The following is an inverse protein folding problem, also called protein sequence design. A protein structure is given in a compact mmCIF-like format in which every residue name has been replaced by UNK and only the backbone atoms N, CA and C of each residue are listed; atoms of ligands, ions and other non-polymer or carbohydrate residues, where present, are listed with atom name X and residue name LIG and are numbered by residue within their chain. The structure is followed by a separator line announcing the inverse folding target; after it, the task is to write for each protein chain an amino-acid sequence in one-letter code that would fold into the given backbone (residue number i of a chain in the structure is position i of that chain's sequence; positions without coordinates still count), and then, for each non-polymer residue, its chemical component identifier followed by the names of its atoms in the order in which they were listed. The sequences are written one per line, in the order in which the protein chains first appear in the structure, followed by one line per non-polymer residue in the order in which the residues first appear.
data_IF_366044363009
#
_entry.id   IF_366044363009
#
_cell.length_a   1.000
_cell.length_b   1.000
_cell.length_c   1.000
_cell.angle_alpha   90.00
_cell.angle_beta   90.00
_cell.angle_gamma   90.00
#
_symmetry.space_group_name_H-M   'P 1'
#
loop_
_entity.id
_entity.type
_entity.pdbx_description
1 polymer ?
#
# COMPACT_ATOMS: atom_id res chain seq x y z
N UNK A 1 -10.20 -4.53 -10.09
CA UNK A 1 -9.68 -5.05 -8.62
C UNK A 1 -9.37 -3.75 -7.50
N UNK A 2 -8.31 -3.16 -8.11
CA UNK A 2 -7.87 -2.39 -7.22
C UNK A 2 -8.87 -0.96 -7.09
N UNK A 3 -9.59 -0.49 -7.91
CA UNK A 3 -10.42 0.31 -8.65
C UNK A 3 -11.63 0.18 -7.36
N UNK A 4 -11.95 -1.26 -7.20
CA UNK A 4 -13.27 -1.79 -6.46
C UNK A 4 -12.60 -1.61 -4.76
N UNK A 5 -11.38 -1.90 -4.39
CA UNK A 5 -10.84 -2.18 -3.14
C UNK A 5 -10.94 -0.32 -2.74
N UNK A 6 -10.72 0.49 -3.48
CA UNK A 6 -10.50 1.50 -3.15
C UNK A 6 -12.49 2.37 -3.10
N UNK A 7 -13.30 1.77 -3.94
CA UNK A 7 -14.53 2.14 -4.22
C UNK A 7 -15.04 1.64 -2.63
N UNK A 8 -14.54 0.52 -1.80
CA UNK A 8 -14.68 -0.27 -0.63
C UNK A 8 -14.70 0.59 0.52
N UNK A 9 -13.23 0.91 0.61
CA UNK A 9 -12.38 2.35 1.33
C UNK A 9 -13.51 3.52 1.32
N UNK A 10 -13.59 3.97 0.39
CA UNK A 10 -14.53 5.13 -0.12
C UNK A 10 -15.81 5.19 0.68
N UNK A 11 -16.96 4.43 0.37
CA UNK A 11 -18.12 3.89 0.78
C UNK A 11 -17.94 3.51 2.41
N UNK A 12 -17.09 2.97 3.08
CA UNK A 12 -16.98 2.65 4.41
C UNK A 12 -16.67 4.40 5.15
N UNK A 13 -15.74 5.06 4.30
CA UNK A 13 -15.82 6.20 5.36
C UNK A 13 -16.49 7.08 4.86
N UNK A 14 -17.15 7.46 3.68
CA UNK A 14 -18.40 8.32 3.57
C UNK A 14 -19.47 7.82 4.67
N UNK A 15 -19.90 6.68 4.43
CA UNK A 15 -21.14 6.00 5.72
C UNK A 15 -21.41 6.23 7.25
N UNK A 16 -19.40 7.01 7.45
CA UNK A 16 -19.41 7.37 8.80
C UNK A 16 -19.36 9.03 9.12
N UNK A 17 -19.48 9.97 8.18
CA UNK A 17 -19.30 10.70 8.65
C UNK A 17 -20.37 11.80 8.78
N UNK A 18 -21.69 10.72 8.69
CA UNK A 18 -22.52 11.64 9.43
C UNK A 18 -23.11 11.42 10.81
N UNK A 19 -22.10 10.52 11.69
CA UNK A 19 -22.45 10.34 13.16
C UNK A 19 -21.02 10.90 13.53
N UNK A 20 -20.99 12.40 14.58
CA UNK A 20 -20.24 12.76 15.62
C UNK A 20 -18.90 12.42 15.50
N UNK A 21 -18.07 13.24 15.32
CA UNK A 21 -16.42 13.31 15.59
C UNK A 21 -15.76 11.83 16.31
N UNK A 22 -16.63 10.02 16.40
CA UNK A 22 -15.60 9.06 17.00
C UNK A 22 -14.54 9.01 15.35
N UNK A 23 -13.49 8.99 15.82
CA UNK A 23 -12.40 8.09 15.31
C UNK A 23 -12.91 6.91 14.63
N UNK A 24 -12.66 6.34 13.30
CA UNK A 24 -12.84 5.46 13.05
C UNK A 24 -12.11 4.00 13.44
N UNK A 25 -12.54 3.11 14.06
CA UNK A 25 -12.23 1.96 14.73
C UNK A 25 -12.22 1.06 14.04
N UNK A 26 -12.58 1.11 13.26
CA UNK A 26 -12.71 -0.16 12.15
C UNK A 26 -12.03 -0.14 11.01
N UNK A 27 -11.01 0.26 10.85
CA UNK A 27 -9.99 0.71 9.48
C UNK A 27 -8.46 0.81 10.17
N UNK A 28 -7.39 0.50 9.64
CA UNK A 28 -6.15 0.49 10.46
C UNK A 28 -5.95 2.62 9.44
N UNK A 29 -5.01 3.00 10.45
CA UNK A 29 -4.97 4.67 10.31
C UNK A 29 -2.94 4.53 9.64
N UNK A 30 -2.52 5.14 9.22
CA UNK A 30 -1.50 5.61 9.02
C UNK A 30 -1.10 6.67 10.26
N UNK A 31 0.07 6.51 10.74
CA UNK A 31 0.80 7.15 11.40
C UNK A 31 1.92 7.75 11.42
N UNK A 32 2.56 8.54 11.94
CA UNK A 32 4.35 9.01 11.68
C UNK A 32 4.83 9.20 12.95
N UNK A 33 5.77 8.89 13.67
CA UNK A 33 7.15 8.83 14.91
C UNK A 33 7.39 10.07 14.62
N UNK A 34 7.13 10.65 15.16
CA UNK A 34 7.77 12.85 15.29
C UNK A 34 9.18 12.92 16.24
N UNK A 35 8.85 12.49 17.40
CA UNK A 35 9.92 12.67 18.64
C UNK A 35 9.79 11.17 19.39
N UNK A 36 10.76 11.12 19.91
CA UNK A 36 10.78 10.19 21.54
C UNK A 36 10.83 11.15 22.80
N UNK A 37 9.75 11.53 23.22
CA UNK A 37 9.97 12.22 24.49
C UNK A 37 10.22 11.80 25.71
N UNK A 38 10.83 10.78 25.61
CA UNK A 38 11.94 10.34 27.02
C UNK A 38 10.82 8.79 27.21
N UNK A 39 12.10 8.00 27.78
CA UNK A 39 11.27 6.81 28.42
C UNK A 39 10.53 6.31 27.21
N UNK A 40 9.06 5.51 27.46
CA UNK A 40 8.21 4.88 26.76
C UNK A 40 7.23 6.02 26.02
N UNK A 41 7.50 7.03 26.31
CA UNK A 41 7.02 8.39 25.48
C UNK A 41 7.05 8.86 24.22
N UNK A 42 5.89 8.85 22.93
CA UNK A 42 6.18 8.97 21.83
C UNK A 42 5.33 10.38 21.41
N UNK A 43 6.11 10.95 20.34
CA UNK A 43 4.94 12.11 19.94
C UNK A 43 4.75 11.23 18.70
N UNK A 44 3.36 10.88 18.28
CA UNK A 44 2.82 10.55 17.30
C UNK A 44 1.92 11.51 16.27
N UNK A 45 1.88 11.89 14.69
CA UNK A 45 1.46 12.32 14.07
C UNK A 45 0.51 11.90 13.29
N UNK A 46 -0.83 11.70 13.80
CA UNK A 46 -2.08 11.25 13.19
C UNK A 46 -2.95 11.61 12.01
N UNK A 47 -3.18 11.75 10.91
CA UNK A 47 -4.00 12.78 10.28
C UNK A 47 -3.36 13.73 10.02
N UNK A 48 -4.59 14.90 10.64
CA UNK A 48 -3.59 16.81 10.97
C UNK A 48 -3.54 16.62 12.59
N UNK A 49 -4.00 15.40 13.07
CA UNK A 49 -3.62 16.03 15.03
C UNK A 49 -2.34 15.24 15.16
N UNK A 50 -1.95 16.15 16.37
CA UNK A 50 -0.49 15.32 17.10
C UNK A 50 -1.13 14.85 18.47
N UNK A 51 -0.55 13.69 18.95
CA UNK A 51 -1.02 12.75 19.75
C UNK A 51 0.13 12.49 20.53
N UNK A 52 0.46 12.25 21.69
CA UNK A 52 1.31 11.69 22.52
C UNK A 52 0.57 10.45 23.40
N UNK A 53 2.12 9.42 23.28
CA UNK A 53 1.77 8.14 23.56
C UNK A 53 2.60 7.62 24.23
N UNK A 54 2.25 6.64 24.48
CA UNK A 54 3.41 5.69 25.87
C UNK A 54 3.11 4.04 24.92
N UNK A 55 4.64 3.71 24.33
CA UNK A 55 4.41 2.29 23.58
C UNK A 55 5.59 1.32 24.49
N UNK A 56 5.04 -0.19 24.43
CA UNK A 56 5.99 -0.86 24.95
C UNK A 56 6.91 -1.44 24.29
N UNK A 57 5.84 -1.14 22.50
CA UNK A 57 7.56 -1.52 21.47
C UNK A 57 8.05 -0.15 20.96
N UNK A 58 9.41 -0.29 20.88
CA UNK A 58 10.39 0.40 20.85
C UNK A 58 9.76 1.19 19.32
N UNK A 59 9.37 2.43 19.14
CA UNK A 59 9.37 3.12 17.43
C UNK A 59 10.70 3.67 17.45
N UNK A 60 10.72 3.76 15.60
CA UNK A 60 11.85 4.41 15.24
C UNK A 60 11.46 5.96 14.54
N UNK A 61 11.80 6.99 14.77
CA UNK A 61 11.47 8.33 14.79
C UNK A 61 12.19 8.61 13.42
N UNK A 62 11.03 9.36 13.19
CA UNK A 62 10.19 9.41 11.65
C UNK A 62 9.84 7.93 10.68
N UNK A 63 9.67 6.96 11.17
CA UNK A 63 9.29 6.01 10.57
C UNK A 63 7.83 6.05 10.69
N UNK A 64 6.74 5.51 9.60
CA UNK A 64 5.79 5.02 9.32
C UNK A 64 4.94 4.38 10.00
N UNK A 65 4.27 4.28 10.34
CA UNK A 65 3.40 2.98 10.74
C UNK A 65 1.79 2.71 10.36
N UNK A 66 1.27 1.75 9.88
CA UNK A 66 -0.31 1.53 10.31
C UNK A 66 -0.46 1.11 11.98
N UNK A 67 -1.89 1.47 12.45
CA UNK A 67 -1.88 1.04 13.38
C UNK A 67 -3.57 1.23 13.62
N UNK A 68 -4.33 0.20 14.30
CA UNK A 68 -5.78 0.24 14.75
C UNK A 68 -6.28 0.87 16.00
N UNK A 69 -7.24 1.68 15.64
CA UNK A 69 -7.43 2.28 16.88
C UNK A 69 -8.42 2.18 17.48
N UNK A 70 -8.62 1.89 18.93
CA UNK A 70 -9.58 1.55 19.62
C UNK A 70 -10.14 2.21 20.99
N UNK A 71 -11.50 3.02 20.65
CA UNK A 71 -11.77 3.90 22.18
C UNK A 71 -11.78 2.48 23.41
N UNK A 72 -10.61 2.90 24.73
CA UNK A 72 -10.70 2.30 25.49
C UNK A 72 -12.00 2.94 26.23
N UNK A 73 -12.39 1.76 27.81
CA UNK A 73 -13.57 1.83 28.76
C UNK A 73 -13.81 3.47 29.23
N UNK A 74 -12.60 4.15 29.30
CA UNK A 74 -12.52 5.53 29.96
C UNK A 74 -12.13 6.64 29.00
N UNK A 75 -13.01 6.35 27.49
CA UNK A 75 -13.01 7.39 26.63
C UNK A 75 -11.09 8.04 26.51
N UNK A 76 -10.04 6.90 26.69
CA UNK A 76 -8.79 7.16 26.24
C UNK A 76 -8.48 6.28 25.04
N UNK A 77 -7.96 6.92 23.92
CA UNK A 77 -7.18 6.57 22.70
C UNK A 77 -6.11 5.20 23.05
N UNK A 78 -6.66 4.20 22.50
CA UNK A 78 -5.66 3.04 22.44
C UNK A 78 -5.27 2.87 20.86
N UNK A 79 -3.99 2.58 20.45
CA UNK A 79 -3.41 2.04 19.53
C UNK A 79 -2.70 0.57 19.43
N UNK A 80 -3.11 0.04 18.60
CA UNK A 80 -2.73 -1.43 18.65
C UNK A 80 -2.80 -2.04 16.95
N UNK A 81 -2.11 -3.06 17.06
CA UNK A 81 -1.65 -3.43 15.52
C UNK A 81 -0.68 -3.18 15.11
N UNK A 82 0.44 -2.31 15.82
CA UNK A 82 1.48 -1.47 14.81
C UNK A 82 2.06 -2.18 14.41
N UNK A 83 1.92 -2.12 12.66
CA UNK A 83 2.63 -2.36 11.43
C UNK A 83 3.63 -1.49 11.05
N UNK A 84 5.26 -1.36 10.09
CA UNK A 84 5.68 -0.63 10.03
C UNK A 84 5.08 -0.33 8.28
N UNK A 85 5.16 0.64 7.96
CA UNK A 85 5.36 1.14 6.74
C UNK A 85 6.57 0.58 5.95
N UNK A 86 6.56 -0.49 4.86
CA UNK A 86 7.59 -0.61 4.15
C UNK A 86 8.46 0.61 3.19
N UNK A 87 9.59 0.13 3.41
CA UNK A 87 10.34 1.41 2.83
C UNK A 87 10.55 0.75 1.23
N UNK A 88 9.70 1.40 0.33
CA UNK A 88 9.21 0.67 -0.86
C UNK A 88 10.49 1.85 -2.03
N UNK A 89 10.81 1.17 -2.47
CA UNK A 89 11.45 2.16 -4.02
C UNK A 89 10.65 2.94 -4.30
N UNK A 90 10.62 3.80 -4.91
CA UNK A 90 9.97 5.28 -5.84
C UNK A 90 9.78 4.48 -7.18
N UNK A 91 8.95 5.02 -7.43
CA UNK A 91 8.43 4.87 -9.14
C UNK A 91 8.18 6.13 -9.84
N UNK A 92 8.75 6.30 -10.54
CA UNK A 92 8.14 7.64 -11.63
C UNK A 92 7.01 7.67 -12.55
N UNK A 93 6.47 6.17 -12.18
CA UNK A 93 5.16 5.87 -13.03
C UNK A 93 3.99 6.17 -12.19
N UNK A 94 3.15 7.21 -12.56
CA UNK A 94 1.83 7.49 -11.90
C UNK A 94 0.67 7.48 -13.43
N UNK A 95 0.31 6.77 -12.75
CA UNK A 95 -1.16 6.19 -13.75
C UNK A 95 -2.68 6.05 -12.97
N UNK A 96 -3.55 6.60 -13.86
CA UNK A 96 -4.85 6.59 -13.69
C UNK A 96 -5.27 5.14 -13.95
N UNK A 97 -6.84 5.28 -13.59
CA UNK A 97 -7.29 3.63 -13.55
C UNK A 97 -8.02 3.33 -15.09
N UNK A 98 -7.66 4.11 -15.92
CA UNK A 98 -8.19 4.23 -17.52
C UNK A 98 -7.01 3.76 -17.88
N UNK A 99 -5.87 4.06 -18.01
CA UNK A 99 -4.63 4.03 -18.07
C UNK A 99 -4.06 2.06 -17.73
N UNK A 100 -4.15 2.62 -16.67
CA UNK A 100 -4.03 0.91 -15.92
C UNK A 100 -4.35 -0.18 -16.38
N UNK A 101 -6.12 0.08 -16.67
CA UNK A 101 -6.82 -1.01 -16.95
C UNK A 101 -6.75 -1.44 -19.15
N UNK A 102 -5.76 -0.17 -19.56
CA UNK A 102 -5.58 -0.45 -20.87
C UNK A 102 -3.94 -0.94 -20.82
N UNK A 103 -3.30 -0.87 -19.88
CA UNK A 103 -1.97 -1.14 -19.44
C UNK A 103 -2.16 -2.37 -19.76
N UNK A 104 -2.74 -3.44 -18.40
CA UNK A 104 -3.04 -4.77 -18.67
C UNK A 104 -3.91 -5.44 -20.08
N UNK A 105 -4.43 -5.01 -20.52
CA UNK A 105 -4.62 -5.78 -21.54
C UNK A 105 -3.47 -6.00 -23.31
N UNK A 106 -2.67 -5.12 -23.18
CA UNK A 106 -1.74 -5.42 -24.50
C UNK A 106 -0.47 -6.13 -23.93
N UNK A 107 0.10 -6.16 -25.10
CA UNK A 107 1.66 -6.51 -24.78
C UNK A 107 3.02 -5.22 -23.90
N UNK A 108 2.20 -4.75 -23.08
CA UNK A 108 2.57 -3.49 -22.63
C UNK A 108 3.75 -3.51 -22.02
N UNK A 109 4.54 -4.71 -21.03
CA UNK A 109 5.57 -4.73 -20.88
C UNK A 109 6.79 -4.50 -21.20
N UNK A 110 6.57 -4.90 -22.26
CA UNK A 110 7.35 -4.64 -23.21
C UNK A 110 7.99 -3.35 -23.67
N UNK A 111 6.68 -2.50 -23.88
CA UNK A 111 6.74 -0.93 -24.38
C UNK A 111 6.98 -0.33 -23.41
N UNK A 112 6.39 -0.34 -22.08
CA UNK A 112 6.51 0.59 -20.69
C UNK A 112 8.34 -0.16 -20.32
N UNK A 113 9.27 -1.21 -20.74
CA UNK A 113 10.78 -1.66 -20.63
C UNK A 113 11.77 -0.95 -21.67
N UNK A 114 10.93 -0.98 -22.72
CA UNK A 114 11.19 0.31 -24.10
C UNK A 114 11.69 1.42 -23.30
N UNK A 115 10.38 2.39 -23.27
CA UNK A 115 10.11 3.37 -22.89
C UNK A 115 11.18 4.10 -21.26
N UNK A 116 10.73 3.25 -20.44
CA UNK A 116 11.86 3.31 -19.32
C UNK A 116 13.00 3.16 -19.34
N UNK A 117 13.29 1.79 -20.73
CA UNK A 117 15.30 2.35 -21.12
C UNK A 117 15.40 3.72 -21.82
N UNK A 118 14.94 4.58 -22.44
CA UNK A 118 14.78 5.50 -23.07
C UNK A 118 14.86 6.37 -22.03
N UNK A 119 14.09 6.88 -21.17
CA UNK A 119 13.94 7.57 -19.88
C UNK A 119 15.43 7.38 -18.79
N UNK A 120 15.65 6.26 -18.63
CA UNK A 120 17.05 6.28 -17.95
C UNK A 120 18.14 6.74 -18.84
N UNK A 121 18.30 6.11 -20.07
CA UNK A 121 19.65 7.16 -21.02
C UNK A 121 19.22 8.17 -21.06
N UNK A 122 18.35 9.01 -20.52
CA UNK A 122 18.26 10.47 -20.66
C UNK A 122 18.22 11.29 -19.04
N UNK A 123 17.96 10.12 -17.81
CA UNK A 123 18.05 10.34 -16.76
C UNK A 123 19.32 12.05 -16.39
N UNK A 124 18.53 12.83 -16.69
CA UNK A 124 19.98 14.50 -15.72
C UNK A 124 20.30 13.96 -13.77
N UNK A 125 19.46 13.19 -13.48
CA UNK A 125 20.32 13.19 -11.87
C UNK A 125 20.34 11.71 -11.38
N UNK A 126 21.05 11.41 -10.44
CA UNK A 126 20.51 9.98 -9.40
C UNK A 126 19.38 10.06 -9.21
N UNK A 127 18.32 10.69 -8.31
CA UNK A 127 17.18 9.94 -8.08
C UNK A 127 16.51 9.31 -8.94
N UNK A 128 15.98 10.45 -10.65
CA UNK A 128 15.50 9.73 -11.41
C UNK A 128 16.00 8.77 -12.29
N UNK A 129 17.67 8.56 -12.46
CA UNK A 129 17.94 7.62 -12.92
C UNK A 129 17.63 6.07 -11.64
N UNK A 130 17.85 6.13 -10.38
CA UNK A 130 17.54 5.01 -9.71
C UNK A 130 16.18 5.17 -9.90
N UNK A 131 14.72 5.74 -9.87
CA UNK A 131 13.60 5.47 -9.87
C UNK A 131 13.22 4.41 -11.40
N UNK A 132 13.85 5.01 -12.73
CA UNK A 132 13.83 4.03 -14.00
C UNK A 132 14.44 3.25 -13.72
N UNK A 133 15.42 2.93 -13.49
CA UNK A 133 16.54 1.37 -13.40
C UNK A 133 15.66 0.69 -12.02
N UNK A 134 14.81 1.40 -11.34
CA UNK A 134 13.95 0.36 -10.54
C UNK A 134 12.85 -0.14 -11.41
N UNK A 135 12.22 0.45 -11.86
CA UNK A 135 11.20 0.21 -13.36
C UNK A 135 11.46 -0.67 -14.24
N UNK A 136 13.18 -0.97 -14.50
CA UNK A 136 13.37 -2.18 -15.64
C UNK A 136 13.77 -3.04 -15.13
N UNK A 137 14.48 -3.03 -13.09
CA UNK A 137 14.73 -3.75 -13.05
C UNK A 137 13.42 -4.89 -12.74
N UNK A 138 12.49 -4.50 -11.85
CA UNK A 138 11.24 -5.09 -11.65
C UNK A 138 10.68 -5.99 -13.11
N UNK A 139 10.86 -4.79 -14.13
CA UNK A 139 9.90 -5.48 -15.34
C UNK A 139 10.81 -6.39 -16.05
N UNK A 140 12.31 -7.20 -15.83
CA UNK A 140 13.19 -8.18 -15.89
C UNK A 140 12.17 -9.27 -15.23
N UNK A 141 12.19 -8.52 -14.33
CA UNK A 141 11.07 -10.12 -13.53
C UNK A 141 9.73 -9.96 -13.30
N UNK A 142 8.92 -9.66 -14.23
CA UNK A 142 7.91 -9.59 -15.07
C UNK A 142 6.57 -8.80 -13.79
N UNK A 143 7.57 -7.75 -12.95
CA UNK A 143 7.04 -7.37 -12.13
C UNK A 143 7.05 -5.87 -12.22
N UNK A 144 5.53 -4.55 -12.66
CA UNK A 144 5.36 -3.91 -12.82
C UNK A 144 4.64 -2.82 -11.67
N UNK A 145 5.90 -1.88 -11.28
CA UNK A 145 5.46 -0.82 -9.94
C UNK A 145 5.07 0.10 -10.67
N UNK A 146 4.09 0.99 -9.81
CA UNK A 146 3.24 2.41 -10.42
C UNK A 146 2.73 2.80 -9.08
N UNK A 147 1.97 4.03 -9.13
CA UNK A 147 1.54 4.43 -8.39
C UNK A 147 -0.07 4.93 -8.68
N UNK A 148 -0.92 4.49 -8.50
CA UNK A 148 -2.83 4.94 -8.76
C UNK A 148 -2.67 5.86 -7.68
N UNK A 149 -3.35 7.00 -9.17
CA UNK A 149 -3.78 8.40 -8.58
C UNK A 149 -5.05 8.23 -7.90
N UNK A 150 -5.31 8.47 -6.86
CA UNK A 150 -6.71 8.68 -6.15
C UNK A 150 -7.14 9.73 -5.79
N UNK A 151 -7.80 10.97 -6.13
CA UNK A 151 -7.52 12.16 -6.21
C UNK A 151 -6.59 13.14 -5.65
N UNK A 152 -6.53 13.14 -4.26
CA UNK A 152 -5.19 13.72 -3.95
C UNK A 152 -3.85 12.81 -3.59
N UNK A 153 -4.33 11.15 -3.35
CA UNK A 153 -3.89 10.44 -2.84
C UNK A 153 -2.79 9.40 -3.64
N UNK A 154 -1.78 8.82 -3.64
CA UNK A 154 -0.89 7.95 -4.37
C UNK A 154 -1.01 6.56 -3.53
N UNK A 155 -1.23 5.58 -4.45
CA UNK A 155 -1.31 4.15 -4.03
C UNK A 155 -0.53 3.80 -4.71
N UNK A 156 0.62 2.82 -4.27
CA UNK A 156 2.11 2.52 -4.23
C UNK A 156 1.52 1.07 -4.93
N UNK A 157 1.08 0.28 -6.05
CA UNK A 157 1.02 -0.63 -6.40
C UNK A 157 2.19 -1.37 -7.43
N UNK A 158 2.19 -2.64 -6.65
CA UNK A 158 2.88 -3.75 -7.99
C UNK A 158 2.19 -4.88 -8.65
N UNK A 159 2.39 -5.27 -10.21
CA UNK A 159 1.25 -6.18 -10.26
C UNK A 159 2.41 -7.73 -11.03
N UNK A 160 2.62 -8.68 -11.15
CA UNK A 160 3.55 -9.39 -12.03
C UNK A 160 1.81 -10.38 -12.42
N UNK A 161 2.50 -10.66 -13.84
CA UNK A 161 2.06 -11.33 -14.62
C UNK A 161 2.24 -12.55 -14.68
N UNK A 162 1.96 -13.43 -14.78
CA UNK A 162 2.41 -14.94 -14.71
C UNK A 162 1.27 -15.34 -16.17
N UNK A 163 1.64 -16.86 -16.40
CA UNK A 163 1.82 -17.40 -17.19
C UNK A 163 -0.62 -17.86 -17.31
N UNK A 164 -1.01 -18.08 -16.29
CA UNK A 164 -2.31 -18.21 -15.93
C UNK A 164 -2.92 -17.46 -14.17
N UNK A 165 -2.25 -16.64 -13.91
CA UNK A 165 -2.62 -15.59 -12.85
C UNK A 165 -1.76 -14.23 -12.80
N UNK A 166 -2.71 -13.68 -12.20
CA UNK A 166 -2.03 -12.16 -12.05
C UNK A 166 -2.16 -12.02 -10.35
N UNK A 167 -0.51 -11.85 -9.81
CA UNK A 167 -0.35 -11.48 -8.65
C UNK A 167 -0.09 -9.68 -8.30
N UNK A 168 -0.60 -9.35 -7.32
CA UNK A 168 -0.34 -7.62 -6.97
C UNK A 168 -0.42 -7.58 -5.68
N UNK A 169 0.27 -6.43 -5.47
CA UNK A 169 0.28 -5.95 -3.77
C UNK A 169 0.51 -4.27 -4.24
N UNK A 170 -0.78 -3.74 -3.17
CA UNK A 170 -0.68 -2.23 -3.11
C UNK A 170 -0.89 -2.48 -1.21
N UNK A 171 -0.58 -0.92 -1.54
CA UNK A 171 -0.80 0.23 -0.20
C UNK A 171 -1.40 1.10 0.03
N UNK A 172 -3.09 0.92 0.81
CA UNK A 172 -3.82 1.85 0.71
C UNK A 172 -3.60 2.50 2.25
N UNK A 173 -3.97 3.65 1.89
CA UNK A 173 -4.00 4.75 3.58
C UNK A 173 -4.97 3.72 4.18
N UNK A 174 -6.19 3.13 4.17
CA UNK A 174 -7.01 2.62 5.34
C UNK A 174 -7.21 1.06 5.07
N UNK A 175 -6.65 0.58 4.09
CA UNK A 175 -7.15 -1.09 4.29
C UNK A 175 -5.78 -1.55 4.45
N UNK A 176 -4.44 -0.37 4.19
CA UNK A 176 -3.01 -1.06 5.01
C UNK A 176 -2.49 -1.69 4.06
N UNK A 177 -1.38 -2.38 4.13
CA UNK A 177 -1.13 -3.41 2.68
C UNK A 177 -1.85 -4.82 2.63
N UNK A 178 -1.90 -4.74 1.01
CA UNK A 178 -2.81 -6.08 0.75
C UNK A 178 -2.29 -6.56 -0.49
N UNK A 179 -2.17 -7.99 -0.39
CA UNK A 179 -1.89 -8.73 -1.69
C UNK A 179 -2.93 -9.21 -2.17
N UNK A 180 -3.33 -9.88 -3.48
CA UNK A 180 -3.81 -10.65 -4.05
C UNK A 180 -3.22 -11.46 -5.36
N UNK A 181 -4.31 -12.95 -5.29
CA UNK A 181 -3.93 -13.21 -6.73
C UNK A 181 -4.79 -13.55 -7.61
N UNK A 182 -5.21 -13.34 -8.54
CA UNK A 182 -6.07 -13.31 -9.82
C UNK A 182 -5.95 -15.04 -10.31
N UNK A 183 -6.48 -15.70 -10.65
CA UNK A 183 -6.26 -17.03 -11.11
C UNK A 183 -8.07 -17.68 -11.58
N UNK A 184 -8.26 -18.78 -11.29
CA UNK A 184 -9.77 -19.12 -11.45
C UNK A 184 -10.37 -18.52 -9.86
N UNK A 185 -9.72 -18.20 -9.03
CA UNK A 185 -10.19 -17.84 -7.76
C UNK A 185 -9.65 -16.21 -7.33
N UNK A 186 -10.50 -15.60 -6.31
CA UNK A 186 -9.43 -14.33 -6.36
C UNK A 186 -8.84 -14.37 -4.81
N UNK A 187 -7.67 -14.75 -4.69
CA UNK A 187 -7.29 -15.11 -3.11
C UNK A 187 -6.75 -13.51 -2.66
N UNK A 188 -7.20 -13.01 -1.36
CA UNK A 188 -7.01 -11.84 -0.82
C UNK A 188 -5.99 -12.12 0.50
N UNK A 189 -4.90 -11.80 0.48
CA UNK A 189 -4.19 -11.34 1.59
C UNK A 189 -4.56 -9.95 2.36
N UNK A 190 -4.92 -10.17 3.75
CA UNK A 190 -4.91 -8.64 4.16
C UNK A 190 -4.23 -8.77 5.68
N UNK A 191 -4.00 -7.56 6.17
CA UNK A 191 -3.11 -7.22 7.64
C UNK A 191 -3.94 -7.37 8.94
N UNK A 192 -4.87 -7.19 8.69
CA UNK A 192 -6.07 -6.97 9.71
C UNK A 192 -7.46 -7.55 9.53
N UNK A 193 -7.66 -8.26 10.74
CA UNK A 193 -9.10 -8.99 10.57
C UNK A 193 -10.39 -8.25 10.33
N UNK A 194 -10.49 -6.92 10.75
CA UNK A 194 -11.39 -5.48 10.51
C UNK A 194 -11.58 -5.25 9.00
N UNK A 195 -10.37 -5.66 8.07
CA UNK A 195 -9.91 -5.51 6.89
C UNK A 195 -10.77 -6.61 6.31
N UNK A 196 -10.83 -7.47 6.73
CA UNK A 196 -11.15 -9.15 5.92
C UNK A 196 -12.48 -9.09 6.00
N UNK A 197 -13.19 -8.80 7.28
CA UNK A 197 -14.54 -8.81 7.57
C UNK A 197 -15.63 -7.61 6.60
N UNK A 198 -14.52 -6.38 6.68
CA UNK A 198 -14.84 -5.34 5.52
C UNK A 198 -15.25 -6.08 3.96
N UNK A 199 -14.00 -6.28 3.37
CA UNK A 199 -14.45 -7.04 2.12
C UNK A 199 -15.15 -8.05 2.25
N UNK A 200 -15.31 -8.94 3.41
CA UNK A 200 -16.24 -10.39 3.47
C UNK A 200 -17.90 -9.43 3.05
N UNK A 201 -18.11 -8.68 4.02
CA UNK A 201 -19.48 -7.70 3.75
C UNK A 201 -19.77 -7.22 2.56
N UNK A 202 -18.38 -6.94 1.55
CA UNK A 202 -18.69 -6.17 0.11
C UNK A 202 -18.10 -6.67 -0.92
N UNK A 203 -18.60 -8.33 -0.84
CA UNK A 203 -17.54 -9.09 -1.81
C UNK A 203 -18.67 -8.54 -3.14
N UNK A 204 -19.60 -8.57 -2.78
CA UNK A 204 -20.84 -7.85 -4.48
C UNK A 204 -19.99 -6.63 -5.10
N UNK A 205 -19.51 -5.59 -4.43
CA UNK A 205 -18.74 -4.65 -5.40
C UNK A 205 -17.15 -5.18 -5.71
N UNK A 206 -16.98 -6.33 -5.96
CA UNK A 206 -15.52 -6.57 -5.88
C UNK A 206 -16.02 -7.08 -7.29
N UNK A 207 -17.29 -7.35 -8.29
CA UNK A 207 -17.35 -8.07 -9.16
C UNK A 207 -16.79 -9.09 -9.86
N UNK A 208 -15.68 -10.17 -9.26
CA UNK A 208 -15.02 -10.75 -9.31
C UNK A 208 -15.71 -11.98 -9.80
N UNK A 209 -17.16 -12.40 -9.62
CA UNK A 209 -18.11 -13.60 -10.63
C UNK A 209 -17.21 -15.14 -10.02
N UNK A 210 -16.41 -15.25 -9.48
CA UNK A 210 -15.70 -16.72 -8.94
C UNK A 210 -15.82 -16.73 -7.49
N UNK A 211 -15.37 -17.55 -6.57
CA UNK A 211 -15.02 -18.15 -5.40
C UNK A 211 -14.11 -16.85 -5.37
N UNK A 212 -14.05 -15.91 -3.94
CA UNK A 212 -13.02 -15.28 -3.31
C UNK A 212 -12.42 -15.93 -2.03
N UNK A 213 -11.50 -15.82 -2.18
CA UNK A 213 -10.95 -16.31 -0.66
C UNK A 213 -10.32 -15.33 0.22
N UNK A 214 -10.57 -14.76 1.38
CA UNK A 214 -9.84 -13.77 2.06
C UNK A 214 -8.72 -14.11 3.40
N UNK A 215 -7.91 -13.55 3.47
CA UNK A 215 -6.80 -14.63 4.44
C UNK A 215 -6.14 -13.25 5.07
N UNK A 216 -6.30 -13.62 6.77
CA UNK A 216 -5.72 -12.31 7.34
C UNK A 216 -4.08 -12.81 7.81
N UNK A 217 -3.03 -11.88 7.20
CA UNK A 217 -1.77 -12.07 7.47
C UNK A 217 -0.88 -11.61 7.40
N UNK A 218 0.38 -11.51 8.54
CA UNK A 218 1.01 -10.45 8.69
C UNK A 218 2.53 -10.93 7.70
N UNK A 219 3.20 -9.42 7.56
CA UNK A 219 4.09 -9.32 6.85
C UNK A 219 4.32 -9.54 5.50
N UNK A 220 3.02 -9.16 4.93
CA UNK A 220 2.76 -8.66 3.38
C UNK A 220 3.82 -8.49 3.18
N UNK A 221 4.69 -8.90 1.73
CA UNK A 221 5.78 -8.44 1.05
C UNK A 221 5.86 -7.34 0.31
N UNK A 222 6.19 -6.70 -0.72
CA UNK A 222 6.24 -6.60 -1.73
C UNK A 222 6.62 -7.63 -3.11
N UNK A 223 6.16 -7.65 -4.45
CA UNK A 223 6.39 -8.54 -5.44
C UNK A 223 7.84 -7.94 -5.75
N UNK A 224 8.16 -7.22 -5.74
CA UNK A 224 9.64 -7.10 -6.21
C UNK A 224 10.38 -5.50 -5.01
N UNK A 225 11.52 -5.77 -4.20
CA UNK A 225 12.35 -4.71 -3.89
C UNK A 225 13.55 -4.39 -4.78
N UNK A 226 14.30 -3.63 -5.03
CA UNK A 226 15.48 -3.07 -5.62
C UNK A 226 16.52 -2.86 -3.76
N UNK A 227 17.30 -4.36 -4.38
CA UNK A 227 18.75 -3.53 -3.26
C UNK A 227 18.86 -2.22 -3.37
N UNK A 228 19.66 -1.85 -2.09
CA UNK A 228 20.28 -0.99 -2.79
C UNK A 228 21.65 -0.42 -3.23
N UNK A 229 21.90 -1.88 -3.23
CA UNK A 229 23.41 -1.92 -4.10
C UNK A 229 23.25 -2.44 -5.99
N UNK A 230 22.97 -1.52 -6.51
CA UNK A 230 22.71 -1.63 -7.99
C UNK A 230 24.10 -1.32 -8.58
N UNK A 231 25.26 -1.30 -7.43
CA UNK A 231 26.38 -0.25 -7.93
C UNK A 231 27.55 0.00 -6.83
N UNK A 232 27.91 -1.15 -6.06
CA UNK A 232 28.97 -1.33 -5.42
C UNK A 232 30.12 -1.38 -6.62
N UNK A 233 30.58 -0.47 -7.22
CA UNK A 233 31.55 -0.30 -7.89
C UNK A 233 32.44 0.33 -7.18
N UNK A 234 32.79 -0.50 -6.15
CA UNK A 234 33.88 -0.42 -4.94
C UNK A 234 35.38 -0.70 -6.03
N UNK A 235 35.61 0.30 -7.02
CA UNK A 235 36.76 0.30 -7.58
C UNK A 235 38.09 0.84 -6.45
#
# INVERSE_FOLDING_TARGET
MIERLLEIQRLNLASKIGKESIFNSTLPIKLKVLAKKGGMKYLLEVGKRTLETRSLKELEVGAKYFAMMKSGKAGNIILSSLTPEPKLNKTPLSLDFIESKELMSKNTFKEIAEFASERLARAEGKEEFMEWAFVLSGLQKGVLSFCIQDEEKKHYTQVKKRKNSLEFYAVFSHLGILSGKLSSILELEVMYPSVAKLLEENLDLLKWGGEVRIEVKEGIKPLFCMQESLLDLSI
#
